data_IF_582090469083
#
_entry.id   IF_582090469083
#
_cell.length_a   1.000
_cell.length_b   1.000
_cell.length_c   1.000
_cell.angle_alpha   90.00
_cell.angle_beta   90.00
_cell.angle_gamma   90.00
#
_symmetry.space_group_name_H-M   'P 1'
#
loop_
_entity.id
_entity.type
_entity.pdbx_description
1 polymer ?
#
# COMPACT_ATOMS: atom_id res chain seq x y z
N UNK A 1 -6.88 0.77 9.27
CA UNK A 1 -6.74 0.12 8.62
C UNK A 1 -6.99 0.14 7.39
N UNK A 2 -6.30 -0.29 5.83
CA UNK A 2 -6.85 0.09 4.53
C UNK A 2 -7.86 -1.41 3.70
N UNK A 3 -8.24 -0.92 3.75
CA UNK A 3 -9.52 -1.63 2.53
C UNK A 3 -9.06 -1.52 1.16
N UNK A 4 -9.16 -2.10 0.25
CA UNK A 4 -8.91 -2.13 -1.10
C UNK A 4 -9.70 -3.13 -1.61
N UNK A 5 -10.15 -2.75 -2.75
CA UNK A 5 -11.70 -3.42 -3.63
C UNK A 5 -10.96 -4.73 -4.77
N UNK A 6 -11.31 -5.30 -4.45
CA UNK A 6 -10.67 -6.96 -5.57
C UNK A 6 -12.21 -6.92 -6.53
N UNK A 7 -11.74 -7.34 -7.78
CA UNK A 7 -12.59 -8.03 -8.50
C UNK A 7 -12.19 -9.25 -8.57
N UNK A 8 -12.89 -10.47 -9.01
CA UNK A 8 -12.60 -11.38 -9.27
C UNK A 8 -13.86 -12.16 -10.22
N UNK A 9 -12.97 -12.53 -11.22
CA UNK A 9 -13.63 -12.64 -12.54
C UNK A 9 -13.40 -14.16 -12.99
N UNK A 10 -15.12 -15.03 -13.16
CA UNK A 10 -14.98 -16.35 -13.64
C UNK A 10 -14.36 -16.51 -15.12
N UNK A 11 -13.61 -17.02 -15.49
CA UNK A 11 -13.36 -17.50 -16.74
C UNK A 11 -14.21 -18.50 -17.65
N UNK A 12 -15.21 -18.51 -18.27
CA UNK A 12 -15.16 -19.85 -18.65
C UNK A 12 -15.78 -19.71 -20.31
N UNK A 13 -14.94 -18.63 -20.65
CA UNK A 13 -14.76 -18.55 -22.24
C UNK A 13 -13.63 -17.92 -22.70
N UNK A 14 -12.91 -17.62 -23.36
CA UNK A 14 -11.63 -16.93 -24.06
C UNK A 14 -12.03 -16.07 -24.61
N UNK A 15 -13.05 -15.43 -25.24
CA UNK A 15 -13.54 -14.19 -26.15
C UNK A 15 -14.48 -12.77 -25.32
N UNK A 16 -14.55 -13.42 -24.51
CA UNK A 16 -15.11 -12.74 -23.34
C UNK A 16 -13.93 -11.70 -22.62
N UNK A 17 -12.85 -12.08 -22.02
CA UNK A 17 -11.76 -11.82 -21.53
C UNK A 17 -11.30 -10.08 -22.55
N UNK A 18 -11.82 -9.45 -23.47
CA UNK A 18 -10.92 -8.26 -24.02
C UNK A 18 -11.36 -6.98 -22.99
N UNK A 19 -12.23 -7.33 -22.02
CA UNK A 19 -12.34 -5.85 -21.30
C UNK A 19 -11.82 -6.00 -20.07
N UNK A 20 -11.06 -7.06 -19.77
CA UNK A 20 -10.45 -7.04 -18.23
C UNK A 20 -9.29 -5.84 -17.63
N UNK A 21 -8.61 -5.25 -18.74
CA UNK A 21 -7.45 -3.70 -19.07
C UNK A 21 -8.79 -2.77 -17.85
N UNK A 22 -9.96 -2.70 -18.77
CA UNK A 22 -10.69 -1.66 -18.01
C UNK A 22 -11.34 -1.75 -16.57
N UNK A 23 -11.54 -2.48 -16.12
CA UNK A 23 -11.41 -2.98 -14.48
C UNK A 23 -10.61 -2.84 -13.82
N UNK A 24 -9.23 -2.80 -14.02
CA UNK A 24 -7.94 -2.09 -13.30
C UNK A 24 -8.33 -0.69 -13.16
N UNK A 25 -9.18 -0.27 -13.74
CA UNK A 25 -9.71 1.92 -13.77
C UNK A 25 -10.45 2.06 -12.30
N UNK A 26 -11.31 0.88 -12.07
CA UNK A 26 -12.55 0.95 -11.09
C UNK A 26 -12.07 -0.15 -9.71
N UNK A 27 -11.34 -0.54 -9.73
CA UNK A 27 -10.76 -2.22 -8.40
C UNK A 27 -9.00 -1.89 -8.20
N UNK A 28 -8.74 -2.46 -6.94
CA UNK A 28 -7.52 -2.35 -6.66
C UNK A 28 -6.88 -3.76 -6.85
N UNK A 29 -7.44 -4.65 -7.27
CA UNK A 29 -7.21 -6.02 -7.68
C UNK A 29 -7.98 -6.53 -8.55
N UNK A 30 -7.67 -6.86 -9.89
CA UNK A 30 -8.07 -8.06 -10.75
C UNK A 30 -7.95 -9.65 -10.63
N UNK A 31 -8.34 -10.36 -10.22
CA UNK A 31 -8.30 -11.51 -9.92
C UNK A 31 -9.08 -12.49 -11.07
N UNK A 32 -8.86 -13.63 -11.91
CA UNK A 32 -8.78 -14.57 -12.62
C UNK A 32 -9.28 -15.60 -11.77
N UNK A 33 -10.69 -16.35 -12.38
CA UNK A 33 -10.93 -17.94 -11.33
C UNK A 33 -10.90 -18.19 -13.03
N UNK A 34 -10.32 -19.31 -13.44
CA UNK A 34 -10.57 -20.01 -14.34
C UNK A 34 -11.32 -21.37 -14.06
N UNK A 35 -11.99 -21.36 -14.83
CA UNK A 35 -13.02 -23.28 -14.61
C UNK A 35 -12.59 -24.06 -15.33
N UNK A 36 -11.56 -24.16 -16.66
CA UNK A 36 -10.46 -25.09 -17.22
C UNK A 36 -9.42 -25.13 -17.50
N UNK A 37 -8.69 -25.99 -17.98
CA UNK A 37 -7.27 -25.81 -18.46
C UNK A 37 -7.17 -24.45 -19.29
N UNK A 38 -8.64 -24.59 -20.04
CA UNK A 38 -7.87 -23.48 -21.50
C UNK A 38 -7.73 -22.20 -21.15
N UNK A 39 -8.99 -21.82 -20.01
CA UNK A 39 -9.01 -20.21 -19.43
C UNK A 39 -7.68 -19.92 -18.36
N UNK A 40 -7.29 -21.23 -17.35
CA UNK A 40 -5.93 -21.09 -16.42
C UNK A 40 -4.78 -20.74 -17.43
N UNK A 41 -4.98 -21.41 -18.78
CA UNK A 41 -3.27 -21.03 -19.48
C UNK A 41 -3.87 -19.94 -19.99
N UNK A 42 -4.78 -19.43 -20.57
CA UNK A 42 -4.92 -17.75 -20.80
C UNK A 42 -4.55 -16.73 -19.68
N UNK A 43 -4.94 -17.17 -19.07
CA UNK A 43 -4.60 -16.49 -17.64
C UNK A 43 -3.00 -16.19 -17.44
N UNK A 44 -2.26 -17.16 -17.38
CA UNK A 44 -1.32 -17.69 -16.98
C UNK A 44 -0.42 -16.84 -17.86
N UNK A 45 -0.66 -16.92 -19.63
CA UNK A 45 0.11 -16.87 -20.45
C UNK A 45 -0.56 -15.15 -21.04
N UNK A 46 -1.86 -14.92 -21.13
CA UNK A 46 -1.90 -13.42 -21.76
C UNK A 46 -2.97 -12.50 -21.33
N UNK A 47 -3.63 -12.91 -19.77
CA UNK A 47 -4.53 -11.68 -19.63
C UNK A 47 -3.66 -10.97 -18.34
N UNK A 48 -3.92 -9.69 -18.54
CA UNK A 48 -3.57 -8.67 -16.88
C UNK A 48 -3.96 -8.60 -15.86
N UNK A 49 -4.00 -9.70 -15.22
CA UNK A 49 -4.61 -9.76 -13.96
C UNK A 49 -3.82 -9.64 -13.26
N UNK A 50 -3.70 -9.85 -11.29
CA UNK A 50 -2.74 -9.60 -10.08
C UNK A 50 -2.73 -10.97 -9.61
N UNK A 51 -4.09 -11.66 -9.56
CA UNK A 51 -4.13 -12.93 -8.90
C UNK A 51 -5.19 -13.77 -9.93
N UNK A 52 -4.41 -15.35 -10.01
CA UNK A 52 -4.82 -16.70 -10.52
C UNK A 52 -5.77 -17.21 -9.20
N UNK A 53 -7.02 -17.16 -8.94
CA UNK A 53 -7.76 -17.54 -7.85
C UNK A 53 -8.49 -19.07 -7.99
N UNK A 54 -7.81 -20.24 -7.90
CA UNK A 54 -8.07 -21.54 -8.26
C UNK A 54 -9.05 -21.89 -7.25
N UNK A 55 -10.31 -22.67 -7.84
CA UNK A 55 -10.86 -23.13 -6.88
C UNK A 55 -10.37 -24.80 -7.08
N UNK A 56 -9.73 -25.10 -5.89
CA UNK A 56 -8.81 -26.04 -5.24
C UNK A 56 -10.12 -27.27 -4.73
N UNK A 57 -11.48 -26.94 -4.43
CA UNK A 57 -12.33 -28.15 -3.89
C UNK A 57 -12.70 -28.92 -5.29
N UNK A 58 -12.24 -28.94 -6.44
CA UNK A 58 -13.07 -29.42 -7.44
C UNK A 58 -11.97 -30.51 -8.37
N UNK A 59 -12.18 -31.31 -8.97
CA UNK A 59 -11.18 -31.96 -9.15
C UNK A 59 -11.09 -31.57 -10.71
N UNK A 60 -9.71 -31.06 -11.22
CA UNK A 60 -9.45 -30.75 -12.35
C UNK A 60 -9.25 -31.86 -13.40
N UNK A 61 -9.40 -31.04 -14.53
CA UNK A 61 -9.28 -33.19 -15.44
C UNK A 61 -7.98 -33.59 -15.94
N UNK A 62 -7.25 -32.18 -15.74
CA UNK A 62 -5.40 -32.74 -16.10
C UNK A 62 -4.51 -31.90 -15.24
N UNK A 63 -3.73 -32.16 -15.54
CA UNK A 63 -2.30 -32.17 -13.85
C UNK A 63 -1.78 -30.53 -13.96
N UNK A 64 -1.52 -29.76 -13.02
CA UNK A 64 -0.80 -28.55 -13.03
C UNK A 64 0.47 -28.51 -14.04
N UNK A 65 0.75 -27.82 -15.18
CA UNK A 65 1.96 -27.78 -15.68
C UNK A 65 3.01 -26.93 -15.17
N UNK A 66 3.78 -26.81 -15.15
CA UNK A 66 5.22 -25.84 -14.44
C UNK A 66 5.53 -24.65 -15.31
N UNK A 67 5.79 -25.53 -16.71
CA UNK A 67 5.27 -24.08 -17.56
C UNK A 67 4.61 -22.76 -17.72
N UNK A 68 3.13 -23.32 -17.98
CA UNK A 68 2.08 -22.91 -17.33
C UNK A 68 2.07 -21.71 -15.97
N UNK A 69 2.21 -22.50 -15.09
CA UNK A 69 2.24 -21.66 -13.93
C UNK A 69 3.59 -20.94 -13.51
N UNK A 70 4.85 -21.43 -13.87
CA UNK A 70 5.85 -20.22 -14.20
C UNK A 70 5.71 -19.10 -14.94
N UNK A 71 5.76 -18.98 -16.02
CA UNK A 71 5.00 -17.75 -17.06
C UNK A 71 4.34 -17.07 -15.86
N UNK A 72 3.34 -17.32 -15.37
CA UNK A 72 2.32 -16.76 -14.47
C UNK A 72 2.93 -15.66 -13.88
N UNK A 73 3.90 -16.75 -13.00
CA UNK A 73 4.98 -16.29 -11.52
C UNK A 73 5.96 -15.17 -12.52
N UNK A 74 6.69 -15.76 -13.21
CA UNK A 74 7.27 -14.44 -14.26
C UNK A 74 7.11 -12.77 -14.07
N UNK A 75 5.34 -13.13 -15.09
CA UNK A 75 4.82 -12.15 -15.10
C UNK A 75 4.28 -11.44 -13.75
N UNK A 76 4.88 -11.83 -12.77
CA UNK A 76 4.43 -10.72 -11.65
C UNK A 76 2.93 -11.26 -10.73
N UNK A 77 2.25 -12.43 -11.65
CA UNK A 77 0.98 -12.54 -11.38
C UNK A 77 1.46 -13.58 -10.02
N UNK A 78 0.47 -13.77 -9.21
CA UNK A 78 0.36 -14.93 -7.93
C UNK A 78 -0.81 -15.63 -7.80
N UNK A 79 -1.31 -16.44 -7.26
CA UNK A 79 -1.72 -17.99 -7.30
C UNK A 79 -2.20 -18.25 -6.17
N UNK A 80 -3.46 -18.07 -5.75
CA UNK A 80 -4.56 -17.74 -4.52
C UNK A 80 -4.69 -19.36 -4.35
N UNK A 81 -4.08 -19.57 -2.98
CA UNK A 81 -4.79 -21.03 -2.46
C UNK A 81 -6.16 -20.75 -1.16
N UNK A 82 -7.16 -20.78 -1.36
CA UNK A 82 -8.65 -20.34 -0.65
C UNK A 82 -8.94 -21.22 0.34
N UNK A 83 -8.37 -21.49 1.88
CA UNK A 83 -8.30 -22.43 2.25
C UNK A 83 -9.49 -23.10 2.56
N UNK A 84 -10.35 -22.23 3.08
CA UNK A 84 -11.82 -22.35 4.31
C UNK A 84 -12.99 -23.16 3.16
N UNK A 85 -13.43 -22.73 1.71
CA UNK A 85 -13.71 -23.80 0.92
C UNK A 85 -13.37 -25.18 1.31
N UNK A 86 -12.63 -25.81 1.06
CA UNK A 86 -12.51 -26.87 1.37
C UNK A 86 -12.80 -27.52 3.12
N UNK A 87 -11.88 -26.55 3.18
CA UNK A 87 -12.01 -27.13 5.47
C UNK A 87 -13.10 -26.96 5.96
N UNK A 88 -13.85 -26.19 5.57
CA UNK A 88 -15.58 -26.31 6.05
C UNK A 88 -16.59 -26.65 5.14
N UNK A 89 -16.24 -27.40 4.25
CA UNK A 89 -16.53 -28.12 3.36
C UNK A 89 -17.12 -29.45 3.79
N UNK A 90 -18.80 -29.90 3.67
CA UNK A 90 -19.58 -31.07 4.51
C UNK A 90 -18.90 -32.34 3.45
N UNK A 91 -19.14 -32.25 2.34
CA UNK A 91 -17.79 -32.50 1.26
C UNK A 91 -17.24 -33.31 1.59
N UNK A 92 -16.45 -34.84 2.17
CA UNK A 92 -15.14 -35.48 1.94
C UNK A 92 -14.25 -35.65 0.94
N UNK A 93 -14.80 -34.88 -0.53
CA UNK A 93 -14.07 -35.00 -1.88
C UNK A 93 -13.63 -33.48 -2.04
N UNK A 94 -14.39 -32.63 -1.87
CA UNK A 94 -14.04 -31.30 -1.75
C UNK A 94 -12.76 -31.22 -0.77
N UNK A 95 -12.42 -31.80 0.62
CA UNK A 95 -11.36 -31.62 1.53
C UNK A 95 -10.58 -32.58 0.54
N UNK A 96 -10.61 -33.83 0.35
CA UNK A 96 -9.35 -35.01 -0.67
C UNK A 96 -9.36 -33.82 -1.46
N UNK A 97 -9.62 -33.45 -2.64
CA UNK A 97 -9.33 -32.41 -3.92
C UNK A 97 -8.68 -31.37 -3.13
N UNK A 98 -9.11 -30.27 -2.53
CA UNK A 98 -8.26 -29.78 -1.80
C UNK A 98 -6.53 -29.85 -1.33
N UNK A 99 -6.80 -31.00 -0.50
CA UNK A 99 -5.61 -31.25 -0.10
C UNK A 99 -4.47 -31.54 -1.51
N UNK A 100 -4.66 -32.47 -2.33
CA UNK A 100 -4.47 -33.03 -3.65
C UNK A 100 -3.67 -31.98 -4.21
N UNK A 101 -4.67 -31.40 -4.48
CA UNK A 101 -4.52 -30.06 -5.62
C UNK A 101 -3.80 -28.94 -5.30
N UNK A 102 -3.92 -28.63 -4.00
CA UNK A 102 -2.91 -27.94 -2.95
C UNK A 102 -1.35 -28.48 -2.60
N UNK A 103 -1.46 -29.76 -2.25
CA UNK A 103 0.39 -30.18 -2.46
C UNK A 103 1.18 -30.11 -4.15
N UNK A 104 0.05 -30.59 -4.92
CA UNK A 104 0.15 -30.53 -6.19
C UNK A 104 0.70 -29.18 -6.82
N UNK A 105 -0.14 -27.95 -6.62
CA UNK A 105 0.42 -26.67 -6.70
C UNK A 105 1.62 -26.05 -6.03
N UNK A 106 1.85 -26.38 -4.74
CA UNK A 106 3.57 -26.38 -4.20
C UNK A 106 4.30 -26.95 -4.51
N UNK A 107 4.33 -28.07 -5.09
CA UNK A 107 5.25 -28.88 -6.17
C UNK A 107 5.99 -28.33 -7.06
N UNK A 108 4.32 -27.97 -7.93
CA UNK A 108 4.46 -27.51 -9.56
C UNK A 108 5.09 -25.67 -9.45
N UNK A 109 5.00 -25.40 -8.46
CA UNK A 109 5.38 -23.57 -8.23
C UNK A 109 7.11 -23.63 -7.91
N UNK A 110 7.25 -24.87 -7.05
CA UNK A 110 8.25 -24.85 -5.91
C UNK A 110 7.78 -23.70 -4.87
N UNK A 111 6.51 -23.49 -4.34
CA UNK A 111 6.70 -23.04 -3.57
C UNK A 111 6.72 -21.28 -3.46
N UNK A 112 6.81 -20.98 -4.65
CA UNK A 112 7.18 -19.64 -4.97
C UNK A 112 5.59 -18.88 -5.71
N UNK A 113 5.24 -17.73 -5.18
CA UNK A 113 4.26 -16.78 -6.01
C UNK A 113 3.02 -17.11 -5.39
N UNK A 114 2.54 -17.62 -4.33
CA UNK A 114 1.65 -18.31 -3.37
C UNK A 114 1.01 -17.07 -3.03
N UNK A 115 -0.62 -17.72 -2.37
CA UNK A 115 -0.87 -16.61 -1.70
C UNK A 115 -1.82 -17.18 -1.25
N UNK A 116 -1.65 -16.97 0.13
CA UNK A 116 -3.30 -18.03 0.83
C UNK A 116 -4.29 -16.75 1.25
N UNK A 117 -5.50 -17.62 0.95
CA UNK A 117 -6.54 -16.51 1.66
C UNK A 117 -7.76 -17.48 2.15
N UNK A 118 -8.50 -16.79 2.99
CA UNK A 118 -9.86 -17.81 3.21
C UNK A 118 -10.88 -17.77 2.54
N UNK A 119 -11.48 -16.70 1.80
CA UNK A 119 -12.50 -16.65 0.98
C UNK A 119 -13.87 -16.90 1.93
N UNK A 120 -13.47 -17.42 3.01
CA UNK A 120 -14.61 -17.73 4.09
C UNK A 120 -16.04 -16.39 3.96
N UNK A 121 -17.40 -17.65 3.33
CA UNK A 121 -18.64 -16.70 3.53
C UNK A 121 -18.95 -16.24 4.93
N UNK A 122 -18.57 -17.14 5.94
CA UNK A 122 -18.88 -16.87 7.41
C UNK A 122 -17.33 -16.60 8.02
N UNK A 123 -17.69 -16.29 9.31
CA UNK A 123 -16.34 -15.86 10.54
C UNK A 123 -15.69 -16.87 10.81
N UNK A 124 -16.68 -17.81 11.56
CA UNK A 124 -16.19 -19.44 11.54
C UNK A 124 -15.21 -20.06 10.80
N UNK A 125 -14.87 -19.54 9.33
CA UNK A 125 -14.37 -19.88 8.03
C UNK A 125 -12.49 -19.28 8.47
N UNK A 126 -12.22 -18.14 8.95
CA UNK A 126 -11.34 -17.00 9.23
C UNK A 126 -10.35 -17.92 10.04
N UNK A 127 -8.88 -17.98 9.90
CA UNK A 127 -8.30 -18.17 10.76
C UNK A 127 -6.65 -17.55 11.38
N UNK A 128 -5.96 -17.87 12.58
CA UNK A 128 -5.09 -17.02 13.18
C UNK A 128 -3.66 -17.29 11.57
N UNK A 129 -2.51 -16.61 11.28
CA UNK A 129 -1.66 -16.19 10.75
C UNK A 129 -1.14 -17.58 10.74
N UNK A 130 -0.74 -18.16 12.28
CA UNK A 130 -0.16 -18.78 12.49
C UNK A 130 -0.69 -20.50 11.97
N UNK A 131 -1.74 -20.32 12.36
CA UNK A 131 -2.79 -21.50 11.97
C UNK A 131 -2.51 -22.07 10.37
N UNK A 132 -2.45 -20.90 9.50
CA UNK A 132 -2.52 -20.96 7.71
C UNK A 132 -1.11 -21.12 7.84
N UNK A 133 0.00 -20.90 8.70
CA UNK A 133 1.16 -21.42 8.48
C UNK A 133 1.32 -22.97 8.55
N UNK A 134 0.37 -23.13 9.76
CA UNK A 134 1.04 -24.72 9.97
C UNK A 134 0.14 -25.51 9.02
N UNK A 135 -1.08 -24.95 8.50
CA UNK A 135 -1.41 -25.82 7.52
C UNK A 135 -0.99 -25.70 6.24
N UNK A 136 -0.25 -24.62 5.42
CA UNK A 136 0.82 -24.94 4.49
C UNK A 136 1.61 -26.13 4.99
N UNK A 137 2.25 -26.19 5.59
CA UNK A 137 3.27 -26.99 6.42
C UNK A 137 2.73 -28.88 6.12
N UNK A 138 2.03 -28.84 6.53
CA UNK A 138 0.97 -30.09 6.08
C UNK A 138 0.73 -30.17 5.12
N UNK A 139 0.69 -28.91 3.93
CA UNK A 139 0.36 -29.40 2.24
C UNK A 139 1.64 -29.54 2.02
N UNK A 140 2.91 -29.23 2.50
CA UNK A 140 4.71 -29.70 1.80
C UNK A 140 5.42 -28.53 1.90
N UNK A 141 4.60 -27.16 2.46
CA UNK A 141 5.29 -25.74 1.83
C UNK A 141 5.47 -25.16 3.27
N UNK A 142 7.09 -25.48 3.21
CA UNK A 142 8.26 -24.85 4.12
C UNK A 142 7.54 -23.45 5.13
N UNK A 143 7.42 -23.61 6.28
CA UNK A 143 7.20 -22.62 7.16
C UNK A 143 7.80 -21.32 6.86
N UNK A 144 8.96 -20.28 6.32
CA UNK A 144 9.08 -19.30 5.68
C UNK A 144 8.50 -18.90 4.59
N UNK A 145 7.82 -20.17 3.56
CA UNK A 145 7.16 -19.95 2.73
C UNK A 145 5.56 -19.98 2.46
N UNK A 146 5.27 -20.62 3.75
CA UNK A 146 3.75 -20.42 4.40
C UNK A 146 3.36 -18.75 4.72
N UNK A 147 4.81 -18.06 5.43
CA UNK A 147 4.97 -17.43 5.70
C UNK A 147 5.26 -15.57 4.57
N UNK A 148 6.01 -16.27 3.99
CA UNK A 148 6.08 -14.94 2.97
C UNK A 148 4.39 -14.68 1.84
N UNK A 149 4.02 -16.16 1.68
CA UNK A 149 2.50 -16.19 1.31
C UNK A 149 1.26 -15.86 1.72
N UNK A 150 1.29 -14.80 3.24
CA UNK A 150 0.40 -14.03 3.86
C UNK A 150 1.40 -12.94 3.91
N UNK A 151 2.44 -12.61 4.03
CA UNK A 151 3.24 -11.24 4.53
C UNK A 151 3.68 -10.24 2.78
N UNK A 152 4.71 -11.26 2.17
CA UNK A 152 5.03 -10.85 1.56
C UNK A 152 4.97 -10.45 -0.36
N UNK A 153 4.24 -11.78 -0.20
CA UNK A 153 3.49 -12.16 -1.75
C UNK A 153 2.12 -11.61 -2.21
N UNK A 154 1.71 -11.19 -0.80
CA UNK A 154 -0.22 -10.34 -1.16
C UNK A 154 0.81 -8.81 -0.82
N UNK A 155 1.43 -8.21 -0.13
CA UNK A 155 2.34 -6.77 -0.11
C UNK A 155 2.61 -6.51 -1.78
N UNK A 156 3.57 -7.64 -2.54
CA UNK A 156 3.97 -7.61 -3.51
C UNK A 156 2.68 -7.35 -4.53
N UNK A 157 1.72 -7.75 -4.34
CA UNK A 157 0.40 -7.93 -5.40
C UNK A 157 0.47 -6.58 -5.20
N UNK A 158 -0.65 -5.87 -3.79
CA UNK A 158 -1.12 -4.71 -3.81
C UNK A 158 -0.19 -3.99 -4.37
N UNK A 159 1.13 -4.13 -4.28
CA UNK A 159 1.49 -2.00 -4.52
C UNK A 159 2.40 -2.52 -6.18
N UNK A 160 2.54 -3.63 -6.83
CA UNK A 160 2.40 -3.79 -8.09
C UNK A 160 0.83 -3.27 -8.63
N UNK A 161 -0.04 -4.17 -8.34
CA UNK A 161 -1.29 -3.82 -8.78
C UNK A 161 -2.09 -1.94 -8.59
N UNK A 162 -1.14 -1.24 -7.36
CA UNK A 162 -0.79 -0.06 -7.18
C UNK A 162 0.21 0.71 -8.36
N UNK A 163 0.90 0.52 -8.52
CA UNK A 163 1.95 0.88 -9.82
C UNK A 163 1.47 0.79 -10.85
N UNK A 164 0.60 -0.38 -11.27
CA UNK A 164 0.40 -0.28 -12.57
C UNK A 164 -0.91 0.61 -13.25
N UNK A 165 -1.42 1.32 -11.85
CA UNK A 165 -2.73 1.63 -12.27
C UNK A 165 -2.18 3.30 -12.34
N UNK A 166 -0.98 3.50 -11.57
CA UNK A 166 -0.75 5.27 -10.51
C UNK A 166 0.89 5.40 -11.41
N UNK A 167 1.45 4.85 -12.06
CA UNK A 167 2.56 4.63 -12.78
C UNK A 167 2.16 4.98 -14.56
N UNK A 168 3.32 5.56 -15.21
CA UNK A 168 3.67 5.58 -16.81
C UNK A 168 4.85 4.58 -16.93
N UNK A 169 4.38 3.23 -17.11
CA UNK A 169 6.24 2.46 -17.46
C UNK A 169 7.02 2.21 -16.18
N UNK A 170 6.05 2.26 -14.93
CA UNK A 170 7.04 2.72 -13.72
C UNK A 170 7.55 4.25 -13.59
N UNK A 171 7.04 5.13 -13.91
CA UNK A 171 7.25 6.29 -14.08
C UNK A 171 6.51 6.81 -13.06
N UNK A 172 6.11 7.01 -11.63
CA UNK A 172 5.58 8.06 -10.46
C UNK A 172 5.72 9.47 -10.60
N UNK A 173 4.08 9.62 -10.59
CA UNK A 173 4.38 11.61 -10.35
C UNK A 173 3.83 11.46 -8.91
N UNK A 174 4.58 12.39 -8.66
CA UNK A 174 4.65 12.19 -6.41
C UNK A 174 3.96 13.61 -6.46
N UNK A 175 2.53 14.17 -7.03
CA UNK A 175 1.85 15.45 -6.58
C UNK A 175 2.42 15.36 -5.46
N UNK A 176 2.82 16.30 -4.41
CA UNK A 176 2.59 16.71 -3.29
C UNK A 176 1.34 17.91 -3.02
N UNK A 177 0.46 16.89 -2.23
CA UNK A 177 -0.66 17.92 -2.06
C UNK A 177 -0.31 18.57 -0.73
N UNK A 178 -0.11 20.07 -0.73
CA UNK A 178 0.86 20.97 0.16
C UNK A 178 0.65 20.64 1.45
N UNK A 179 1.51 21.34 2.25
CA UNK A 179 1.25 21.01 4.10
C UNK A 179 0.45 22.07 4.01
N UNK A 180 -0.79 20.93 5.24
CA UNK A 180 -2.04 22.14 5.37
C UNK A 180 -1.32 23.58 6.30
N UNK A 181 -1.90 24.41 6.38
CA UNK A 181 -0.95 25.88 6.69
C UNK A 181 -2.35 25.39 7.83
N UNK A 182 -1.66 26.13 9.26
CA UNK A 182 -1.48 25.42 10.69
C UNK A 182 -3.04 26.65 10.94
N UNK A 183 -3.61 26.03 11.50
CA UNK A 183 -5.63 26.38 11.46
C UNK A 183 -5.31 27.36 12.85
N UNK A 184 -5.47 28.74 12.06
CA UNK A 184 -5.13 29.40 12.82
C UNK A 184 -6.36 30.03 14.08
N UNK A 185 -6.10 29.70 15.50
CA UNK A 185 -7.31 29.78 16.89
C UNK A 185 -8.15 31.05 16.31
N UNK A 186 -9.83 30.48 16.07
CA UNK A 186 -10.51 30.88 15.64
C UNK A 186 -10.92 31.56 17.12
N UNK A 187 -10.78 33.15 17.12
CA UNK A 187 -10.99 33.79 18.58
C UNK A 187 -12.66 34.19 18.10
N UNK A 188 -13.18 33.57 19.44
CA UNK A 188 -14.69 34.12 19.80
C UNK A 188 -15.36 35.22 19.87
N UNK A 189 -16.19 35.51 18.75
CA UNK A 189 -16.70 36.70 17.90
C UNK A 189 -17.78 36.60 19.21
N UNK A 190 -17.81 37.15 20.42
CA UNK A 190 -19.05 37.53 21.06
C UNK A 190 -19.78 38.93 20.34
N UNK A 191 -21.10 38.11 20.17
CA UNK A 191 -22.11 38.90 19.91
C UNK A 191 -22.37 40.72 20.80
N UNK A 192 -21.96 41.78 20.27
CA UNK A 192 -23.22 42.89 20.35
C UNK A 192 -23.46 43.91 19.26
N UNK A 193 -24.71 44.23 19.58
CA UNK A 193 -25.07 44.62 18.69
C UNK A 193 -24.76 46.43 18.09
N UNK A 194 -25.18 47.06 17.06
CA UNK A 194 -24.74 47.90 16.24
C UNK A 194 -25.83 49.33 16.74
N UNK A 195 -24.44 50.09 16.89
CA UNK A 195 -24.90 51.53 16.39
C UNK A 195 -23.72 52.43 15.51
N UNK A 196 -24.22 53.53 14.99
CA UNK A 196 -23.29 54.19 13.90
C UNK A 196 -22.99 55.58 14.42
N UNK A 197 -21.66 55.71 14.65
CA UNK A 197 -21.53 57.28 14.26
C UNK A 197 -20.52 57.63 13.38
N UNK A 198 -20.39 59.07 12.70
CA UNK A 198 -19.28 59.49 11.82
C UNK A 198 -17.80 60.09 12.47
N UNK A 199 -17.00 59.83 11.28
CA UNK A 199 -16.16 61.08 10.62
C UNK A 199 -15.00 61.24 11.61
N UNK A 200 -13.44 61.27 10.43
CA UNK A 200 -12.24 62.13 10.78
C UNK A 200 -11.47 61.52 11.38
N UNK A 201 -10.45 61.22 10.57
CA UNK A 201 -9.14 61.81 10.04
C UNK A 201 -7.50 61.82 11.16
N UNK A 202 -6.94 61.69 10.84
CA UNK A 202 -5.41 61.77 11.26
C UNK A 202 -4.60 61.17 12.33
N UNK A 203 -3.41 60.72 12.12
CA UNK A 203 -2.00 61.01 12.78
C UNK A 203 -1.40 60.53 14.16
N UNK A 204 -0.09 59.98 14.14
CA UNK A 204 0.84 60.18 15.29
C UNK A 204 0.71 59.87 16.54
N UNK A 205 0.39 57.95 16.92
CA UNK A 205 1.14 57.66 17.75
C UNK A 205 1.84 58.01 19.01
N UNK A 206 2.04 57.19 19.81
CA UNK A 206 3.11 56.82 21.13
C UNK A 206 3.34 55.64 21.51
N UNK A 207 4.20 55.48 22.40
CA UNK A 207 4.23 54.13 23.39
C UNK A 207 4.32 54.92 24.64
N UNK A 208 3.66 54.12 25.88
CA UNK A 208 4.57 52.80 26.72
C UNK A 208 3.80 52.17 26.79
N UNK A 209 4.64 50.81 27.74
CA UNK A 209 5.99 50.99 28.46
C UNK A 209 5.89 50.03 29.12
N UNK A 210 7.14 49.51 29.79
CA UNK A 210 7.30 48.11 30.67
C UNK A 210 6.42 47.67 31.75
N UNK A 211 6.49 46.21 31.85
CA UNK A 211 6.60 45.95 33.05
C UNK A 211 7.53 44.12 33.39
N UNK A 212 7.88 44.25 34.54
CA UNK A 212 8.47 42.73 34.17
C UNK A 212 7.95 41.51 35.57
N UNK A 213 8.07 40.22 35.39
CA UNK A 213 8.36 39.31 36.45
C UNK A 213 8.83 38.28 36.20
N UNK A 214 9.21 37.16 36.83
CA UNK A 214 10.46 36.59 36.64
C UNK A 214 10.30 35.02 36.72
N UNK A 215 10.97 34.20 35.94
CA UNK A 215 11.28 32.65 36.00
C UNK A 215 12.30 32.13 37.19
N UNK A 216 12.13 30.54 37.31
CA UNK A 216 11.91 30.20 36.39
C UNK A 216 11.19 28.58 36.42
N UNK A 217 11.47 27.73 35.93
CA UNK A 217 12.62 26.84 34.54
C UNK A 217 11.63 25.82 33.96
N UNK A 218 12.04 25.17 32.99
CA UNK A 218 13.29 24.94 32.61
C UNK A 218 13.95 24.35 31.13
N UNK A 219 14.84 24.25 30.46
CA UNK A 219 15.56 23.65 29.55
C UNK A 219 14.39 23.21 28.26
N UNK A 220 14.67 23.61 27.22
CA UNK A 220 14.68 22.84 26.34
C UNK A 220 16.07 23.67 24.88
N UNK A 221 17.12 23.13 24.70
CA UNK A 221 18.25 24.03 24.12
C UNK A 221 17.47 24.34 22.21
N UNK A 222 17.49 25.57 22.22
CA UNK A 222 16.83 26.10 20.83
C UNK A 222 17.98 27.42 20.71
N UNK A 223 18.72 27.46 19.68
CA UNK A 223 19.35 28.76 19.09
C UNK A 223 18.60 30.16 18.98
N UNK A 224 19.23 31.32 19.45
CA UNK A 224 18.07 32.30 19.27
C UNK A 224 19.17 32.69 17.32
N UNK A 225 17.98 33.47 16.75
CA UNK A 225 17.92 33.76 15.44
C UNK A 225 19.26 34.82 15.39
N UNK A 226 20.65 34.64 14.97
CA UNK A 226 21.34 35.89 15.04
C UNK A 226 21.19 37.11 14.59
N UNK A 227 21.08 38.10 14.97
CA UNK A 227 20.38 39.53 14.24
C UNK A 227 20.93 39.91 13.24
N UNK A 228 20.58 40.46 12.55
CA UNK A 228 21.25 40.80 11.09
C UNK A 228 22.45 41.83 11.04
N UNK A 229 22.49 43.27 12.26
CA UNK A 229 23.60 43.32 12.34
C UNK A 229 24.63 42.49 12.56
N UNK A 230 24.95 41.40 12.99
CA UNK A 230 25.89 40.41 13.46
C UNK A 230 26.14 39.88 12.12
N UNK A 231 25.39 39.14 12.04
CA UNK A 231 25.41 38.61 10.28
C UNK A 231 26.39 39.34 9.63
N UNK A 232 25.87 40.75 9.55
CA UNK A 232 26.86 41.65 8.57
C UNK A 232 28.16 42.01 8.62
N UNK A 233 28.21 41.66 10.54
CA UNK A 233 29.95 41.79 10.74
C UNK A 233 30.44 40.52 10.77
N UNK A 234 30.08 39.23 10.64
CA UNK A 234 30.64 38.09 10.37
C UNK A 234 30.88 37.99 8.85
N UNK A 235 29.70 38.93 8.01
CA UNK A 235 29.77 38.62 6.60
C UNK A 235 31.50 39.23 6.22
N UNK A 236 32.03 40.29 6.66
CA UNK A 236 32.35 41.60 6.69
C UNK A 236 33.95 40.77 7.46
N UNK A 237 34.37 40.20 8.40
CA UNK A 237 35.13 39.51 8.93
C UNK A 237 35.41 38.42 7.70
N UNK A 238 34.58 37.43 7.29
CA UNK A 238 34.84 36.70 6.45
C UNK A 238 35.35 36.95 5.49
N UNK A 239 35.02 38.09 4.98
CA UNK A 239 35.52 38.94 3.12
C UNK A 239 36.95 39.76 3.76
N UNK A 240 37.41 39.66 5.27
CA UNK A 240 38.58 39.96 5.13
C UNK A 240 39.62 39.18 5.92
N UNK A 241 39.62 37.65 6.12
CA UNK A 241 39.95 37.06 6.17
C UNK A 241 40.48 36.40 4.98
N UNK A 242 39.60 36.01 3.99
CA UNK A 242 39.75 35.58 2.55
C UNK A 242 41.05 36.81 2.09
N UNK A 243 40.53 37.96 2.00
CA UNK A 243 41.83 39.22 1.00
C UNK A 243 43.16 39.17 2.15
N UNK A 244 43.12 38.56 3.09
CA UNK A 244 44.27 38.43 3.38
C UNK A 244 44.92 36.71 3.44
N UNK A 245 44.77 36.23 3.36
CA UNK A 245 44.86 34.80 2.68
C UNK A 245 45.52 34.79 0.88
N UNK A 246 44.81 35.35 0.17
CA UNK A 246 45.44 36.30 -1.27
C UNK A 246 46.74 37.06 -1.07
N UNK A 247 46.92 37.36 -0.22
CA UNK A 247 48.11 38.39 0.10
C UNK A 247 49.31 37.81 0.42
N UNK A 248 49.32 36.61 1.06
CA UNK A 248 50.17 35.63 1.62
C UNK A 248 50.61 34.25 1.02
N UNK A 249 50.49 34.85 -0.46
CA UNK A 249 50.50 33.17 -1.53
C UNK A 249 51.78 33.70 -2.70
#
# INVERSE_FOLDING_TARGET
>A
MRILRRCNIFLTDSASNFRIPQLQQHYDLVAARPTDERTLQQACQSLDVDIISLDLTRRFETHFKFPMLGTAISRGIKIEICYSQGIMSNDPAAKRNLIGNAVQLIRVTRGRGLIFSSEAKTVLGIRAPSDVINLASVWGLGTEKGKDGLTKEPRSVVEYARLKRRSFKGIVDIVHAGDKPPEKPVAEAKHKHAQKAKANTNQNGKRPGDSLDSTPTHESKAEKPISKRQQAKNKKAKVHEATTQEASA
#
